data_IF_329623297830
#
_entry.id   IF_329623297830
#
_cell.length_a   1.000
_cell.length_b   1.000
_cell.length_c   1.000
_cell.angle_alpha   90.00
_cell.angle_beta   90.00
_cell.angle_gamma   90.00
#
_symmetry.space_group_name_H-M   'P 1'
#
loop_
_entity.id
_entity.type
_entity.pdbx_description
1 polymer ?
#
# COMPACT_ATOMS: atom_id res chain seq x y z
N UNK A 1 7.65 8.50 -3.82
CA UNK A 1 5.80 7.62 -3.44
C UNK A 1 6.46 7.78 -1.83
N UNK A 2 4.79 7.53 -2.00
CA UNK A 2 4.67 7.34 -0.17
C UNK A 2 3.76 6.17 -0.20
N UNK A 3 3.69 5.11 0.50
CA UNK A 3 2.86 4.23 0.96
C UNK A 3 2.94 3.54 2.41
N UNK A 4 1.95 2.96 2.67
CA UNK A 4 1.60 2.49 4.21
C UNK A 4 0.33 1.64 4.10
N UNK A 5 -0.72 1.71 5.10
CA UNK A 5 -2.03 0.54 5.28
C UNK A 5 -1.13 -0.91 4.89
N UNK A 6 -1.70 -1.61 3.89
CA UNK A 6 -1.90 -2.50 3.64
C UNK A 6 -0.26 -3.38 3.67
N UNK A 7 0.86 -2.46 3.33
CA UNK A 7 1.95 -2.54 3.31
C UNK A 7 2.90 -3.22 4.56
N UNK A 8 2.26 -2.85 5.33
CA UNK A 8 2.62 -2.89 6.71
C UNK A 8 1.78 -4.70 7.82
N UNK A 9 1.40 -5.42 6.65
CA UNK A 9 0.53 -7.05 6.99
C UNK A 9 -0.01 -6.49 8.09
N UNK A 10 -0.80 -5.19 8.21
CA UNK A 10 -1.53 -5.19 9.66
C UNK A 10 -0.91 -4.79 10.66
N UNK A 11 0.69 -4.09 10.40
CA UNK A 11 1.30 -3.40 11.35
C UNK A 11 1.33 -1.92 11.03
N UNK A 12 1.44 -0.82 11.68
CA UNK A 12 1.75 0.46 11.44
C UNK A 12 3.06 -0.08 10.58
N UNK A 13 2.81 0.89 9.16
CA UNK A 13 3.87 1.01 8.46
C UNK A 13 3.51 2.62 8.16
N UNK A 14 4.81 3.34 7.41
CA UNK A 14 5.11 4.13 6.51
C UNK A 14 6.28 4.18 5.97
N UNK A 15 6.45 4.13 4.44
CA UNK A 15 7.19 3.71 3.53
C UNK A 15 7.49 4.75 2.58
N UNK A 16 8.18 5.66 2.59
CA UNK A 16 9.14 6.77 1.44
C UNK A 16 10.12 5.92 0.64
N UNK A 17 9.49 6.05 -0.92
CA UNK A 17 10.40 5.38 -2.31
C UNK A 17 10.43 6.36 -3.31
N UNK A 18 11.53 6.33 -3.59
CA UNK A 18 11.94 7.46 -5.14
C UNK A 18 12.77 6.87 -5.76
N UNK A 19 13.66 7.76 -6.83
CA UNK A 19 15.06 7.12 -7.16
C UNK A 19 16.12 7.01 -6.35
N UNK A 20 17.47 6.58 -6.83
CA UNK A 20 18.17 6.35 -5.96
C UNK A 20 19.23 7.98 -5.58
N UNK A 21 18.76 8.95 -6.66
CA UNK A 21 18.53 10.77 -6.48
C UNK A 21 18.39 10.69 -4.89
N UNK A 22 17.20 10.69 -5.14
CA UNK A 22 16.52 10.95 -4.14
C UNK A 22 16.99 10.04 -2.61
N UNK A 23 16.47 8.97 -2.52
CA UNK A 23 17.29 8.25 -1.46
C UNK A 23 18.11 8.36 -0.61
N UNK A 24 19.21 8.83 -1.79
CA UNK A 24 20.61 9.37 -1.38
C UNK A 24 20.34 10.61 -0.63
N UNK A 25 19.75 10.92 -0.42
CA UNK A 25 19.29 12.15 0.81
C UNK A 25 19.26 11.72 2.22
N UNK A 26 18.58 10.63 2.24
CA UNK A 26 18.20 10.19 3.80
C UNK A 26 19.60 9.10 4.05
N UNK A 27 20.07 8.68 3.42
CA UNK A 27 21.40 7.50 3.72
C UNK A 27 22.67 8.44 3.97
N UNK A 28 22.98 9.32 3.04
CA UNK A 28 24.20 10.46 2.55
C UNK A 28 25.07 10.02 1.87
N UNK A 29 24.75 8.59 1.04
CA UNK A 29 25.09 8.01 0.08
C UNK A 29 25.55 8.90 -1.36
N UNK A 30 26.39 8.13 -2.00
CA UNK A 30 27.08 9.05 -3.53
C UNK A 30 27.46 10.47 -2.84
N UNK A 31 27.91 10.98 -1.92
CA UNK A 31 28.54 12.10 -1.19
C UNK A 31 27.24 13.30 -1.08
N UNK A 32 26.09 12.91 -1.16
CA UNK A 32 24.83 13.22 -0.72
C UNK A 32 24.56 14.14 0.46
N UNK A 33 24.45 15.35 1.28
CA UNK A 33 24.00 16.00 2.51
C UNK A 33 23.33 14.51 2.45
N UNK A 34 23.44 14.41 3.97
CA UNK A 34 22.52 13.30 4.53
C UNK A 34 20.95 14.53 5.45
N UNK A 35 19.77 14.16 5.12
CA UNK A 35 19.02 14.74 5.91
C UNK A 35 18.30 13.98 7.44
N UNK A 36 18.13 14.47 8.29
CA UNK A 36 17.68 13.66 9.21
C UNK A 36 16.06 12.88 9.15
N UNK A 37 16.14 11.68 9.28
CA UNK A 37 15.44 11.27 9.34
C UNK A 37 15.04 9.43 9.97
N UNK A 38 13.94 9.39 11.01
CA UNK A 38 13.89 8.15 11.93
C UNK A 38 13.16 8.42 12.75
N UNK A 39 12.73 7.36 13.97
CA UNK A 39 11.45 7.46 14.74
C UNK A 39 11.92 6.35 15.40
N UNK A 40 11.17 6.11 16.41
CA UNK A 40 11.88 4.44 17.53
C UNK A 40 11.29 3.62 16.78
N UNK A 41 9.96 3.60 16.34
CA UNK A 41 9.55 2.32 15.67
C UNK A 41 9.78 2.29 14.29
N UNK A 42 10.42 2.98 13.53
CA UNK A 42 10.94 2.81 12.59
C UNK A 42 11.90 1.88 12.05
N UNK A 43 11.39 0.63 11.15
CA UNK A 43 11.91 -0.47 10.86
C UNK A 43 11.87 -1.44 11.48
N UNK A 44 11.00 -1.40 12.71
CA UNK A 44 10.66 -2.17 13.87
C UNK A 44 10.44 -3.83 13.42
N UNK A 45 11.53 -4.61 13.52
CA UNK A 45 11.37 -6.05 13.32
C UNK A 45 10.04 -7.00 12.63
N UNK A 46 9.18 -6.89 13.77
CA UNK A 46 7.72 -7.26 13.64
C UNK A 46 6.76 -6.86 12.47
N UNK A 47 7.19 -5.41 12.37
CA UNK A 47 6.05 -4.71 11.47
C UNK A 47 7.21 -5.54 9.38
N UNK A 48 8.42 -5.36 9.80
CA UNK A 48 9.10 -5.63 8.71
C UNK A 48 8.58 -6.85 8.66
N UNK A 49 9.00 -8.16 9.68
CA UNK A 49 8.47 -9.21 9.13
C UNK A 49 6.94 -9.49 8.34
N UNK A 50 6.00 -9.30 9.53
CA UNK A 50 4.51 -8.98 8.34
C UNK A 50 4.61 -8.10 6.79
N UNK A 51 5.25 -7.32 7.21
CA UNK A 51 5.19 -6.65 5.52
C UNK A 51 5.81 -7.73 4.68
N UNK A 52 6.93 -8.21 4.97
CA UNK A 52 7.48 -9.05 3.91
C UNK A 52 6.36 -10.12 3.81
N UNK A 53 6.27 -10.55 4.72
CA UNK A 53 5.28 -12.15 4.59
C UNK A 53 3.95 -11.68 3.59
N UNK A 54 3.29 -10.49 3.98
CA UNK A 54 2.08 -10.49 2.87
C UNK A 54 2.63 -10.13 1.54
N UNK A 55 3.60 -8.87 1.53
CA UNK A 55 3.86 -8.80 -0.23
C UNK A 55 4.60 -10.12 -0.85
N UNK A 56 5.02 -10.69 -0.08
CA UNK A 56 5.40 -11.76 -0.77
C UNK A 56 4.05 -12.71 -1.09
N UNK A 57 3.61 -13.08 -0.10
CA UNK A 57 1.85 -13.85 -0.23
C UNK A 57 1.45 -12.79 -1.52
N UNK A 58 1.43 -11.97 -1.92
CA UNK A 58 0.35 -11.18 -2.93
C UNK A 58 1.05 -11.26 -4.07
N UNK A 59 2.51 -11.19 -3.79
CA UNK A 59 3.10 -11.82 -5.49
C UNK A 59 3.17 -13.19 -6.16
N UNK A 60 3.09 -13.62 -5.30
CA UNK A 60 2.85 -15.24 -5.69
C UNK A 60 1.45 -15.26 -5.83
N UNK A 61 0.45 -15.22 -5.41
CA UNK A 61 -0.69 -15.40 -5.74
C UNK A 61 -1.48 -14.03 -6.74
N UNK A 62 -0.62 -13.42 -7.08
CA UNK A 62 -1.15 -12.06 -7.59
C UNK A 62 -2.37 -12.31 -8.81
N UNK A 63 -2.38 -12.86 -9.23
CA UNK A 63 -3.25 -13.63 -10.72
C UNK A 63 -4.08 -14.10 -10.10
N UNK A 64 -4.70 -14.48 -8.94
CA UNK A 64 -5.88 -14.75 -8.78
C UNK A 64 -6.31 -13.64 -7.32
N UNK A 65 -5.67 -12.90 -6.34
CA UNK A 65 -6.27 -12.22 -5.67
C UNK A 65 -6.96 -11.15 -6.28
N UNK A 66 -5.76 -10.00 -6.92
CA UNK A 66 -6.50 -8.97 -8.03
C UNK A 66 -7.55 -9.31 -8.60
N UNK A 67 -7.86 -9.93 -9.24
CA UNK A 67 -8.99 -10.55 -10.62
C UNK A 67 -10.26 -10.33 -9.66
N UNK A 68 -9.86 -11.19 -8.50
CA UNK A 68 -11.02 -11.73 -7.88
C UNK A 68 -11.52 -10.53 -6.43
N UNK A 69 -10.76 -9.74 -6.31
CA UNK A 69 -10.83 -8.56 -5.62
C UNK A 69 -11.61 -7.37 -6.09
N UNK A 70 -11.05 -7.01 -7.73
CA UNK A 70 -11.87 -5.99 -8.57
C UNK A 70 -13.00 -6.54 -8.88
N UNK A 71 -13.40 -8.18 -9.31
CA UNK A 71 -14.85 -8.66 -9.62
C UNK A 71 -16.09 -8.64 -8.54
N UNK A 72 -15.23 -8.87 -6.75
CA UNK A 72 -16.36 -8.15 -6.31
C UNK A 72 -16.23 -6.99 -5.71
N UNK A 73 -15.54 -6.29 -5.85
CA UNK A 73 -15.50 -4.89 -6.16
C UNK A 73 -16.62 -4.06 -7.01
N UNK A 74 -16.34 -4.44 -7.92
CA UNK A 74 -16.94 -4.13 -9.59
C UNK A 74 -18.95 -4.40 -8.82
N UNK A 75 -18.72 -6.04 -9.10
CA UNK A 75 -20.42 -6.65 -8.41
C UNK A 75 -20.90 -6.10 -7.45
N UNK A 76 -20.33 -5.28 -6.17
CA UNK A 76 -20.76 -4.38 -4.97
C UNK A 76 -21.57 -3.41 -5.46
N UNK A 77 -20.09 -2.73 -6.27
CA UNK A 77 -20.62 -0.85 -6.86
C UNK A 77 -21.80 -1.14 -7.92
N UNK A 78 -21.80 -1.91 -8.93
CA UNK A 78 -22.92 -2.11 -9.65
C UNK A 78 -24.49 -2.45 -9.21
N UNK A 79 -24.54 -3.56 -8.82
CA UNK A 79 -25.82 -4.11 -7.57
C UNK A 79 -26.39 -2.56 -6.82
N UNK A 80 -25.25 -1.73 -6.02
CA UNK A 80 -26.04 -0.91 -5.17
C UNK A 80 -26.11 0.65 -5.97
N UNK A 81 -25.06 0.63 -7.44
CA UNK A 81 -26.07 1.51 -8.32
C UNK A 81 -27.02 1.64 -9.04
N UNK A 82 -27.59 0.22 -9.34
CA UNK A 82 -28.43 -0.26 -9.92
C UNK A 82 -29.81 -0.04 -8.83
N UNK A 83 -29.33 -0.24 -7.74
CA UNK A 83 -30.21 -0.30 -6.87
C UNK A 83 -30.95 1.02 -6.68
N UNK A 84 -29.74 2.16 -6.38
CA UNK A 84 -30.17 3.43 -6.34
C UNK A 84 -30.93 4.40 -7.60
N UNK A 85 -30.51 3.30 -8.87
CA UNK A 85 -31.26 3.67 -10.27
C UNK A 85 -32.82 3.72 -10.00
N UNK A 86 -32.83 2.14 -9.65
CA UNK A 86 -34.56 1.88 -9.61
C UNK A 86 -35.26 2.54 -8.30
N UNK A 87 -34.17 3.32 -7.52
CA UNK A 87 -35.03 3.98 -6.38
C UNK A 87 -35.39 5.49 -6.53
N UNK A 88 -34.99 5.95 -7.71
CA UNK A 88 -34.48 7.52 -8.09
C UNK A 88 -33.57 8.18 -7.22
N UNK A 89 -32.79 7.08 -6.30
CA UNK A 89 -31.71 7.87 -5.51
C UNK A 89 -30.84 8.33 -6.25
N UNK A 90 -30.43 9.80 -5.89
CA UNK A 90 -29.18 10.37 -6.17
C UNK A 90 -27.61 9.38 -6.53
N UNK A 91 -26.89 8.99 -7.08
CA UNK A 91 -26.07 8.37 -7.12
C UNK A 91 -24.57 8.80 -8.16
N UNK A 92 -23.16 8.66 -8.18
CA UNK A 92 -22.36 8.68 -8.91
C UNK A 92 -22.05 7.59 -10.30
#
# INVERSE_FOLDING_TARGET
MTYGKAAGGGLPIGVVAGSKRVMNTFSGADKTPAIFAGGTFSGNPLTMAGGIGMLEYLKENQEKIYPYLHEQGDRIADEINEFCRSNNIPHR
#
